data_IF_091669183918
#
_entry.id   IF_091669183918
#
_cell.length_a   1.000
_cell.length_b   1.000
_cell.length_c   1.000
_cell.angle_alpha   90.00
_cell.angle_beta   90.00
_cell.angle_gamma   90.00
#
_symmetry.space_group_name_H-M   'P 1'
#
loop_
_entity.id
_entity.type
_entity.pdbx_description
1 polymer ?
#
# COMPACT_ATOMS: atom_id res chain seq x y z
N UNK A 1 3.05 3.43 -25.66
CA UNK A 1 3.16 3.64 -24.39
C UNK A 1 4.15 2.28 -23.95
N UNK A 2 4.95 2.79 -22.91
CA UNK A 2 5.89 2.29 -22.01
C UNK A 2 5.97 1.15 -20.98
N UNK A 3 4.92 2.19 -20.26
CA UNK A 3 3.92 1.49 -19.10
C UNK A 3 2.87 0.90 -19.25
N UNK A 4 3.12 -0.60 -18.31
CA UNK A 4 1.54 -0.94 -18.47
C UNK A 4 1.38 -0.98 -16.69
N UNK A 5 0.17 -1.33 -16.32
CA UNK A 5 -0.32 -1.29 -15.55
C UNK A 5 -1.25 -2.08 -15.60
N UNK A 6 -1.39 -3.40 -14.51
CA UNK A 6 -1.93 -4.83 -14.71
C UNK A 6 -3.39 -4.44 -13.76
N UNK A 7 -4.15 -4.68 -14.31
CA UNK A 7 -5.08 -3.97 -12.96
C UNK A 7 -5.93 -5.13 -13.13
N UNK A 8 -5.38 -6.08 -12.09
CA UNK A 8 -6.42 -7.20 -11.71
C UNK A 8 -5.89 -7.40 -10.33
N UNK A 9 -6.45 -7.37 -9.00
CA UNK A 9 -6.33 -7.23 -7.80
C UNK A 9 -5.68 -8.73 -7.08
N UNK A 10 -5.25 -9.42 -8.24
CA UNK A 10 -4.01 -10.07 -7.69
C UNK A 10 -3.26 -11.21 -9.27
N UNK A 11 -2.67 -10.30 -9.79
CA UNK A 11 -2.46 -10.79 -10.66
C UNK A 11 -1.49 -12.35 -10.65
N UNK A 12 -0.57 -12.03 -9.63
CA UNK A 12 0.35 -12.75 -8.81
C UNK A 12 -0.34 -14.34 -8.15
N UNK A 13 -1.20 -14.51 -8.21
CA UNK A 13 -2.22 -15.86 -7.68
C UNK A 13 -1.51 -17.37 -8.11
N UNK A 14 -1.51 -17.46 -9.73
CA UNK A 14 -1.54 -18.68 -10.56
C UNK A 14 -0.02 -19.04 -11.01
N UNK A 15 0.68 -19.59 -10.47
CA UNK A 15 1.80 -20.13 -11.27
C UNK A 15 1.93 -20.49 -13.18
N UNK A 16 0.95 -21.67 -13.27
CA UNK A 16 1.12 -21.41 -14.13
C UNK A 16 0.64 -20.54 -15.34
N UNK A 17 -0.18 -19.12 -15.11
CA UNK A 17 -0.74 -18.65 -15.59
C UNK A 17 0.74 -17.74 -15.74
N UNK A 18 1.23 -17.27 -14.73
CA UNK A 18 2.61 -16.30 -14.85
C UNK A 18 3.40 -16.70 -15.89
N UNK A 19 3.78 -18.51 -15.62
CA UNK A 19 4.46 -18.82 -16.35
C UNK A 19 4.45 -18.77 -17.85
N UNK A 20 2.99 -18.82 -18.41
CA UNK A 20 2.16 -18.65 -19.94
C UNK A 20 2.96 -17.31 -20.39
N UNK A 21 2.68 -16.19 -19.68
CA UNK A 21 2.16 -14.79 -19.89
C UNK A 21 3.85 -14.39 -19.79
N UNK A 22 4.55 -14.89 -19.06
CA UNK A 22 6.57 -15.03 -19.38
C UNK A 22 6.93 -15.18 -20.51
N UNK A 23 5.95 -16.44 -20.63
CA UNK A 23 6.62 -17.23 -22.81
C UNK A 23 6.39 -16.08 -23.67
N UNK A 24 5.28 -15.79 -23.30
CA UNK A 24 4.23 -14.88 -24.78
C UNK A 24 4.95 -13.66 -24.80
N UNK A 25 5.28 -12.89 -23.31
CA UNK A 25 5.66 -11.80 -23.89
C UNK A 25 7.67 -11.79 -24.27
N UNK A 26 7.96 -13.04 -23.78
CA UNK A 26 9.45 -13.22 -24.53
C UNK A 26 9.38 -13.93 -26.08
N UNK A 27 8.17 -14.72 -26.29
CA UNK A 27 8.02 -14.74 -28.00
C UNK A 27 8.00 -14.02 -28.54
N UNK A 28 6.92 -12.87 -27.96
CA UNK A 28 6.42 -11.77 -29.23
C UNK A 28 7.66 -10.58 -28.55
N UNK A 29 8.77 -10.78 -27.92
CA UNK A 29 9.47 -9.81 -28.27
C UNK A 29 8.73 -8.22 -27.91
N UNK A 30 8.09 -8.54 -26.58
CA UNK A 30 7.30 -7.69 -26.72
C UNK A 30 8.36 -6.60 -24.80
N UNK A 31 8.73 -5.50 -25.39
CA UNK A 31 9.74 -4.94 -24.61
C UNK A 31 9.06 -3.63 -23.53
N UNK A 32 8.07 -3.68 -22.57
CA UNK A 32 7.46 -2.74 -22.08
C UNK A 32 7.82 -3.07 -20.44
N UNK A 33 7.47 -1.79 -19.43
CA UNK A 33 7.32 -2.10 -18.17
C UNK A 33 5.96 -2.00 -17.32
N UNK A 34 5.93 -3.24 -16.45
CA UNK A 34 4.71 -3.54 -15.98
C UNK A 34 4.74 -3.17 -14.56
N UNK A 35 3.62 -2.77 -14.51
CA UNK A 35 3.06 -2.78 -12.54
C UNK A 35 2.50 -3.40 -12.67
N UNK A 36 2.12 -4.42 -11.19
CA UNK A 36 1.18 -5.32 -11.12
C UNK A 36 0.15 -5.49 -9.31
N UNK A 37 -0.40 -5.44 -8.90
CA UNK A 37 -0.73 -6.31 -7.88
C UNK A 37 -0.02 -7.57 -7.57
N UNK A 38 0.10 -7.99 -6.27
CA UNK A 38 0.37 -9.25 -6.22
C UNK A 38 0.71 -9.80 -4.68
N UNK A 39 0.24 -11.09 -4.07
CA UNK A 39 0.65 -11.42 -2.87
C UNK A 39 2.06 -11.61 -2.33
N UNK A 40 1.59 -11.34 -0.64
CA UNK A 40 3.71 -11.65 -0.15
C UNK A 40 3.65 -12.67 -0.19
N UNK A 41 2.87 -14.32 -0.28
CA UNK A 41 2.36 -15.46 -0.02
C UNK A 41 3.04 -16.05 -1.58
N UNK A 42 2.74 -15.57 -1.96
CA UNK A 42 3.18 -16.13 -3.70
C UNK A 42 4.50 -15.77 -4.18
N UNK A 43 4.89 -14.52 -3.69
CA UNK A 43 5.82 -13.79 -4.08
C UNK A 43 7.20 -15.05 -2.82
N UNK A 44 7.30 -14.81 -1.59
CA UNK A 44 7.56 -16.16 -0.85
C UNK A 44 7.84 -17.46 -1.20
N UNK A 45 6.80 -18.12 -2.21
CA UNK A 45 6.68 -19.31 -2.75
C UNK A 45 7.36 -19.13 -3.68
N UNK A 46 7.28 -18.37 -5.04
CA UNK A 46 8.08 -18.39 -5.99
C UNK A 46 9.15 -17.16 -6.54
N UNK A 47 10.28 -17.17 -5.66
CA UNK A 47 11.20 -16.57 -5.77
C UNK A 47 11.89 -16.07 -7.00
N UNK A 48 12.10 -17.59 -7.77
CA UNK A 48 12.56 -17.48 -9.01
C UNK A 48 11.36 -16.84 -10.05
N UNK A 49 10.52 -16.97 -10.19
CA UNK A 49 9.71 -16.19 -11.06
C UNK A 49 9.24 -15.05 -10.93
N UNK A 50 9.66 -14.00 -9.33
CA UNK A 50 10.33 -12.96 -9.21
C UNK A 50 11.46 -12.17 -10.12
N UNK A 51 12.39 -12.84 -10.40
CA UNK A 51 13.27 -12.80 -11.41
C UNK A 51 12.91 -12.75 -13.00
N UNK A 52 12.33 -13.89 -13.03
CA UNK A 52 11.89 -14.08 -14.40
C UNK A 52 10.61 -12.95 -14.72
N UNK A 53 10.19 -12.68 -14.00
CA UNK A 53 8.97 -10.88 -14.16
C UNK A 53 10.40 -9.69 -14.38
N UNK A 54 11.33 -9.55 -13.55
CA UNK A 54 12.36 -8.34 -13.87
C UNK A 54 12.87 -8.69 -14.91
N UNK A 55 13.21 -10.06 -15.49
CA UNK A 55 13.72 -10.14 -16.97
C UNK A 55 12.93 -9.56 -18.25
N UNK A 56 11.19 -9.40 -18.18
CA UNK A 56 10.37 -9.29 -18.69
C UNK A 56 10.11 -7.83 -18.47
N UNK A 57 10.64 -7.06 -17.74
CA UNK A 57 9.78 -5.69 -17.69
C UNK A 57 9.47 -5.32 -16.16
N UNK A 58 9.08 -5.77 -15.47
CA UNK A 58 8.22 -5.86 -14.19
C UNK A 58 9.13 -5.40 -13.11
N UNK A 59 8.78 -3.70 -12.96
CA UNK A 59 9.85 -2.86 -12.29
C UNK A 59 9.25 -2.50 -10.66
N UNK A 60 8.18 -2.51 -10.58
CA UNK A 60 7.34 -2.51 -9.23
C UNK A 60 5.72 -3.38 -9.00
N UNK A 61 5.82 -3.78 -7.93
CA UNK A 61 4.76 -4.60 -7.40
C UNK A 61 3.67 -3.75 -5.97
N UNK A 62 2.59 -3.83 -6.20
CA UNK A 62 1.65 -2.88 -5.10
C UNK A 62 1.50 -4.23 -4.29
N UNK A 63 1.59 -4.50 -2.83
CA UNK A 63 1.47 -5.92 -2.18
C UNK A 63 0.92 -5.67 -0.50
N UNK A 64 -0.18 -6.06 -0.87
CA UNK A 64 -1.01 -6.05 0.61
C UNK A 64 -0.20 -6.16 2.10
N UNK A 65 0.42 -5.37 2.56
CA UNK A 65 1.27 -6.08 4.32
C UNK A 65 0.57 -5.99 4.63
N UNK A 66 -0.80 -5.26 5.07
CA UNK A 66 -1.84 -5.04 6.03
C UNK A 66 -1.56 -4.64 7.52
N UNK A 67 -1.48 -5.52 8.03
CA UNK A 67 -1.00 -5.36 9.93
C UNK A 67 0.53 -5.66 9.97
N UNK A 68 1.07 -5.57 11.07
CA UNK A 68 2.32 -5.61 11.83
C UNK A 68 1.89 -6.36 12.98
N UNK A 69 1.28 -7.00 13.23
CA UNK A 69 1.82 -7.79 14.25
C UNK A 69 0.37 -9.26 13.86
N UNK A 70 0.69 -10.35 14.57
CA UNK A 70 0.33 -11.93 14.20
C UNK A 70 -1.80 -11.33 14.71
N UNK A 71 -1.93 -10.83 15.43
CA UNK A 71 -3.05 -10.78 16.07
C UNK A 71 -4.13 -9.98 14.85
N UNK A 72 -3.95 -8.93 14.17
CA UNK A 72 -4.24 -8.14 13.56
C UNK A 72 -4.65 -9.21 12.06
N UNK A 73 -3.51 -9.44 11.81
CA UNK A 73 -3.14 -10.18 10.32
C UNK A 73 -4.08 -11.63 10.40
N UNK A 74 -4.38 -12.33 11.86
CA UNK A 74 -5.23 -13.48 11.79
C UNK A 74 -6.56 -12.59 11.65
N UNK A 75 -7.16 -11.35 12.19
CA UNK A 75 -8.23 -10.91 11.75
C UNK A 75 -8.82 -10.45 10.55
N UNK A 76 -7.32 -10.42 9.36
CA UNK A 76 -8.03 -10.41 8.07
C UNK A 76 -7.67 -11.32 7.03
N UNK A 77 -7.69 -12.83 7.55
CA UNK A 77 -7.83 -13.94 7.26
C UNK A 77 -6.64 -14.05 6.32
N UNK A 78 -5.53 -13.65 6.69
CA UNK A 78 -4.34 -13.88 6.21
C UNK A 78 -3.58 -14.99 6.32
N UNK A 79 -3.10 -16.01 5.36
CA UNK A 79 -2.16 -16.99 5.62
C UNK A 79 -0.34 -16.61 5.12
N UNK A 80 -0.10 -15.51 5.55
CA UNK A 80 1.33 -14.96 5.46
C UNK A 80 1.59 -14.06 6.80
N UNK A 81 2.27 -14.71 7.55
CA UNK A 81 2.51 -13.66 8.70
C UNK A 81 3.62 -12.23 8.43
N UNK A 82 4.09 -12.04 9.81
CA UNK A 82 4.83 -10.98 9.62
C UNK A 82 6.48 -11.59 9.08
N UNK A 83 7.26 -12.58 8.71
CA UNK A 83 8.17 -13.19 8.74
C UNK A 83 7.99 -13.67 6.95
N UNK A 84 6.82 -13.96 6.35
CA UNK A 84 6.94 -14.28 4.76
C UNK A 84 6.18 -12.32 4.46
N UNK A 85 5.59 -11.25 5.26
CA UNK A 85 5.88 -10.27 4.46
C UNK A 85 7.63 -9.70 4.59
N UNK A 86 8.24 -9.59 5.54
CA UNK A 86 9.75 -10.03 5.56
C UNK A 86 10.29 -10.08 4.11
N UNK A 87 10.29 -11.58 4.25
CA UNK A 87 10.74 -12.13 2.89
C UNK A 87 10.68 -11.70 1.55
N UNK A 88 9.50 -11.32 1.42
CA UNK A 88 8.60 -10.81 0.32
C UNK A 88 9.09 -9.76 -0.11
N UNK A 89 9.50 -8.63 1.12
CA UNK A 89 10.55 -7.22 0.63
C UNK A 89 12.15 -7.61 0.28
N UNK A 90 12.59 -8.63 0.79
CA UNK A 90 13.40 -9.20 0.94
C UNK A 90 14.12 -9.77 -1.28
N UNK A 91 13.04 -10.49 -1.10
CA UNK A 91 12.99 -11.37 -2.53
C UNK A 91 12.87 -9.90 -3.45
N UNK A 92 12.03 -9.47 -3.23
CA UNK A 92 11.65 -8.21 -4.71
C UNK A 92 12.91 -7.44 -4.59
N UNK A 93 13.58 -6.86 -3.35
CA UNK A 93 14.46 -6.28 -3.22
C UNK A 93 15.99 -6.59 -3.93
N UNK A 94 16.15 -8.07 -3.90
CA UNK A 94 17.22 -8.82 -4.13
C UNK A 94 17.14 -9.11 -5.62
N UNK A 95 15.69 -9.32 -6.33
CA UNK A 95 15.76 -9.25 -7.91
C UNK A 95 15.30 -7.76 -8.31
N UNK A 96 15.34 -6.66 -7.35
CA UNK A 96 15.53 -5.27 -7.94
C UNK A 96 13.93 -5.11 -8.70
N UNK A 97 13.04 -5.21 -8.01
CA UNK A 97 11.16 -4.59 -8.58
C UNK A 97 11.46 -4.56 -6.98
N UNK A 98 10.55 -2.98 -7.51
CA UNK A 98 9.83 -2.10 -6.57
C UNK A 98 8.81 -2.19 -5.93
N UNK A 99 8.88 -2.70 -4.13
CA UNK A 99 7.69 -2.80 -3.91
C UNK A 99 6.76 -1.77 -3.13
N UNK A 100 5.68 -1.64 -3.44
CA UNK A 100 4.42 -0.53 -2.74
C UNK A 100 4.03 -1.29 -1.38
N UNK A 101 4.29 -1.33 -0.47
CA UNK A 101 3.62 -2.14 0.73
C UNK A 101 1.90 -1.32 0.95
N UNK A 102 1.07 -1.77 0.65
CA UNK A 102 -0.18 -1.19 1.26
C UNK A 102 -0.49 -1.67 2.19
N UNK A 103 -0.34 -1.07 3.77
CA UNK A 103 -1.08 -1.35 5.14
C UNK A 103 -2.25 -0.12 5.37
N UNK A 104 -2.99 -1.28 6.13
CA UNK A 104 -4.27 -0.60 7.20
C UNK A 104 -4.04 0.16 8.74
N UNK A 105 -4.54 1.01 8.72
CA UNK A 105 -3.90 1.82 10.02
C UNK A 105 -5.49 1.32 10.43
N UNK A 106 -5.44 -0.01 11.84
CA UNK A 106 -6.87 -0.21 12.70
C UNK A 106 -7.04 0.77 13.40
N UNK A 107 -8.59 0.69 13.88
CA UNK A 107 -9.32 1.79 14.59
C UNK A 107 -8.58 1.50 15.62
N UNK A 108 -8.49 -0.06 16.47
CA UNK A 108 -7.99 0.08 17.94
C UNK A 108 -6.43 0.09 17.70
N UNK A 109 -5.90 1.06 16.61
CA UNK A 109 -4.40 1.73 16.67
C UNK A 109 -4.32 2.39 18.10
N UNK A 110 -3.21 2.27 18.71
CA UNK A 110 -2.46 3.56 19.57
C UNK A 110 -1.45 3.79 19.37
N UNK A 111 -0.56 5.68 19.34
CA UNK A 111 0.33 5.79 19.12
C UNK A 111 1.61 5.21 19.23
N UNK A 112 1.48 3.60 19.82
CA UNK A 112 2.69 3.44 19.50
C UNK A 112 2.64 2.35 18.67
N UNK A 113 1.56 1.92 18.36
CA UNK A 113 1.28 0.63 16.80
C UNK A 113 1.74 1.74 15.51
N UNK A 114 0.89 2.95 15.63
CA UNK A 114 1.63 4.10 14.14
C UNK A 114 3.55 4.09 14.82
N UNK A 115 3.99 4.02 15.65
CA UNK A 115 5.18 3.83 15.45
C UNK A 115 5.36 3.27 15.12
N UNK A 116 5.56 1.66 15.63
CA UNK A 116 5.70 0.66 15.07
C UNK A 116 5.66 0.60 13.22
N UNK A 117 4.73 0.78 13.04
CA UNK A 117 4.32 1.18 11.40
C UNK A 117 5.39 1.38 10.80
N UNK A 118 5.92 2.33 11.23
CA UNK A 118 6.70 3.45 10.80
C UNK A 118 8.28 2.91 10.99
N UNK A 119 8.73 1.99 12.06
CA UNK A 119 9.89 1.68 12.27
C UNK A 119 9.87 0.69 11.24
N UNK A 120 8.64 -0.46 11.35
CA UNK A 120 8.95 -1.53 10.64
C UNK A 120 9.28 -1.12 8.74
N UNK A 121 8.46 -0.31 8.18
CA UNK A 121 8.62 0.23 7.07
C UNK A 121 9.76 1.41 6.63
N UNK A 122 10.63 1.33 7.63
CA UNK A 122 12.08 2.07 7.79
C UNK A 122 13.11 0.40 7.76
N UNK A 123 12.75 -0.10 8.51
CA UNK A 123 13.68 -1.09 9.25
C UNK A 123 13.86 -1.82 7.67
N UNK A 124 13.18 -2.27 7.17
CA UNK A 124 13.12 -2.82 5.99
C UNK A 124 13.31 -2.04 4.67
N UNK A 125 13.82 -1.32 4.67
CA UNK A 125 14.29 -0.04 3.61
C UNK A 125 12.61 -0.30 2.41
N UNK A 126 11.45 -0.53 2.63
CA UNK A 126 10.96 -0.16 2.09
C UNK A 126 10.43 1.24 1.31
N UNK A 127 10.57 1.67 0.35
CA UNK A 127 10.57 2.99 -0.29
C UNK A 127 9.24 4.01 -0.33
N UNK A 128 8.30 2.89 -0.77
CA UNK A 128 6.56 3.37 -1.17
C UNK A 128 6.27 2.30 -0.26
N UNK A 129 5.16 3.00 0.65
CA UNK A 129 4.08 2.58 1.36
C UNK A 129 3.04 3.30 1.62
N UNK A 130 1.67 3.10 1.30
CA UNK A 130 0.44 3.67 1.68
C UNK A 130 0.00 2.86 2.75
N UNK A 131 -0.38 4.11 3.14
CA UNK A 131 -1.04 3.67 4.64
C UNK A 131 -2.82 4.19 4.56
N UNK A 132 -3.81 3.51 4.40
CA UNK A 132 -4.98 3.62 4.35
C UNK A 132 -5.66 3.23 6.19
N UNK A 133 -7.08 3.96 6.22
CA UNK A 133 -7.23 3.49 7.64
C UNK A 133 -8.72 2.31 7.51
N UNK A 134 -8.51 2.01 8.26
CA UNK A 134 -9.63 0.83 8.49
C UNK A 134 -11.16 1.00 8.24
N UNK A 135 -11.85 0.70 6.99
CA UNK A 135 -13.26 1.02 6.70
C UNK A 135 -13.74 -0.35 6.56
N UNK A 136 -14.78 -0.41 7.35
CA UNK A 136 -15.87 -1.58 7.50
C UNK A 136 -16.78 -1.48 6.28
N UNK A 137 -16.64 -1.88 5.14
CA UNK A 137 -17.12 -1.56 4.25
C UNK A 137 -19.13 -1.87 4.51
N UNK A 138 -19.30 -1.15 3.41
CA UNK A 138 -20.93 -1.14 3.40
C UNK A 138 -21.70 -2.82 3.08
N UNK A 139 -22.56 -3.21 3.47
CA UNK A 139 -22.95 -5.07 3.24
C UNK A 139 -22.14 -5.79 3.63
N UNK A 140 -20.98 -5.41 4.29
CA UNK A 140 -20.17 -6.27 4.87
C UNK A 140 -20.14 -6.96 5.77
N UNK A 141 -20.31 -7.94 6.56
CA UNK A 141 -20.20 -8.30 7.91
C UNK A 141 -19.78 -7.97 8.98
N UNK A 142 -18.47 -7.13 8.56
CA UNK A 142 -17.63 -6.02 9.48
C UNK A 142 -18.48 -4.94 9.39
N UNK A 143 -19.12 -4.13 8.56
CA UNK A 143 -20.39 -3.43 9.07
C UNK A 143 -20.79 -3.23 9.93
N UNK A 144 -21.38 -4.62 9.94
CA UNK A 144 -22.87 -4.78 11.05
C UNK A 144 -21.82 -5.11 12.20
N UNK A 145 -20.75 -5.18 12.45
CA UNK A 145 -19.65 -5.72 13.77
C UNK A 145 -19.15 -4.04 14.38
N UNK A 146 -19.32 -3.26 13.41
CA UNK A 146 -18.74 -1.91 13.42
C UNK A 146 -20.21 -0.98 13.79
N UNK A 147 -22.00 -1.51 13.24
CA UNK A 147 -22.70 -0.94 13.43
C UNK A 147 -22.91 0.29 14.27
N UNK A 148 -22.63 0.01 15.61
CA UNK A 148 -23.06 1.11 16.76
C UNK A 148 -21.52 1.93 17.05
N UNK A 149 -20.48 1.57 15.92
CA UNK A 149 -19.60 3.00 16.30
C UNK A 149 -19.23 3.45 14.56
N UNK A 150 -20.47 3.32 14.14
CA UNK A 150 -20.37 4.39 12.66
C UNK A 150 -20.94 5.88 12.78
N UNK A 151 -19.95 6.96 12.23
CA UNK A 151 -19.81 7.73 13.08
C UNK A 151 -20.23 8.88 11.52
N UNK A 152 -20.79 8.17 10.53
CA UNK A 152 -21.18 8.80 9.28
C UNK A 152 -21.55 8.12 8.42
N UNK A 153 -22.58 8.06 7.63
CA UNK A 153 -23.04 7.23 6.54
C UNK A 153 -22.64 8.50 4.93
N UNK A 154 -21.89 9.14 4.93
CA UNK A 154 -21.48 10.48 4.02
C UNK A 154 -20.63 9.46 3.10
N UNK A 155 -20.78 9.20 1.68
CA UNK A 155 -20.27 8.27 0.73
C UNK A 155 -19.14 9.04 0.57
N UNK A 156 -18.86 10.28 0.49
CA UNK A 156 -17.73 10.86 0.45
C UNK A 156 -16.45 10.73 1.21
N UNK A 157 -16.91 10.28 3.12
CA UNK A 157 -16.02 9.76 4.06
C UNK A 157 -15.34 8.47 3.58
N UNK A 158 -15.83 7.57 2.58
CA UNK A 158 -15.84 6.26 2.73
C UNK A 158 -14.86 5.72 1.77
N UNK A 159 -13.38 6.62 1.81
CA UNK A 159 -12.35 6.55 0.41
C UNK A 159 -10.89 6.62 1.50
N UNK A 160 -11.13 5.44 2.54
CA UNK A 160 -9.85 5.04 3.09
C UNK A 160 -9.00 5.18 3.71
N UNK A 161 -9.03 6.72 4.07
CA UNK A 161 -8.58 7.89 3.92
C UNK A 161 -8.96 8.88 5.28
N UNK A 162 -10.61 8.55 5.54
CA UNK A 162 -11.32 9.11 6.71
C UNK A 162 -11.88 8.27 7.47
N UNK A 163 -11.58 8.33 9.16
CA UNK A 163 -12.48 7.57 9.93
C UNK A 163 -14.10 7.89 9.72
N UNK A 164 -14.44 6.87 9.40
CA UNK A 164 -15.78 5.99 9.31
C UNK A 164 -16.17 5.69 10.68
N UNK A 165 -16.06 5.25 11.72
CA UNK A 165 -15.95 4.58 12.66
C UNK A 165 -15.00 5.06 13.83
N UNK A 166 -15.39 4.84 15.01
CA UNK A 166 -15.23 5.32 16.29
C UNK A 166 -14.30 4.50 16.86
N UNK A 167 -12.72 5.28 16.63
CA UNK A 167 -12.08 4.86 17.35
C UNK A 167 -11.82 4.31 18.80
N UNK A 168 -11.55 2.85 18.62
CA UNK A 168 -11.74 2.05 20.17
C UNK A 168 -10.84 2.33 21.24
N UNK A 169 -9.67 2.71 21.09
CA UNK A 169 -8.50 3.28 21.94
C UNK A 169 -7.72 5.19 22.49
N UNK A 170 -8.29 5.86 20.97
CA UNK A 170 -7.88 6.72 20.95
C UNK A 170 -9.04 7.96 20.95
N UNK A 171 -9.39 8.91 21.35
CA UNK A 171 -9.71 9.88 20.66
C UNK A 171 -9.66 10.04 19.07
N UNK A 172 -10.90 10.71 18.37
CA UNK A 172 -10.67 10.82 17.42
C UNK A 172 -9.64 11.82 16.41
N UNK A 173 -9.29 12.73 17.59
CA UNK A 173 -8.35 13.63 17.26
C UNK A 173 -7.05 13.17 17.50
N UNK A 174 -6.96 12.32 18.42
CA UNK A 174 -5.96 11.88 18.79
C UNK A 174 -5.34 10.76 17.81
N UNK A 175 -6.31 10.05 17.24
CA UNK A 175 -6.32 8.89 16.33
C UNK A 175 -5.74 9.47 15.10
N UNK A 176 -6.18 10.82 14.14
CA UNK A 176 -5.90 11.59 13.15
C UNK A 176 -4.29 12.13 13.58
N UNK A 177 -3.74 12.53 14.52
CA UNK A 177 -2.94 13.04 15.03
C UNK A 177 -1.61 12.13 14.92
N UNK A 178 -2.00 10.64 15.31
CA UNK A 178 -1.17 9.69 15.31
C UNK A 178 -0.87 9.35 13.38
N UNK A 179 -1.80 9.28 12.86
CA UNK A 179 -2.26 8.93 11.25
C UNK A 179 -1.82 9.87 10.46
N UNK A 180 -1.36 11.25 10.62
CA UNK A 180 -0.82 12.32 9.80
C UNK A 180 0.94 12.39 10.55
N UNK A 181 1.10 12.33 11.36
CA UNK A 181 2.34 12.41 11.67
C UNK A 181 3.12 11.01 10.94
N UNK A 182 2.68 9.77 11.32
CA UNK A 182 3.02 8.94 10.22
C UNK A 182 3.04 9.20 8.72
N UNK A 183 2.00 9.82 8.15
CA UNK A 183 1.68 10.11 6.67
C UNK A 183 3.10 11.14 6.36
N UNK A 184 3.05 12.33 7.49
CA UNK A 184 4.20 12.99 7.15
C UNK A 184 5.58 12.45 7.47
N UNK A 185 5.84 11.76 8.29
CA UNK A 185 7.16 11.18 8.47
C UNK A 185 7.64 9.81 6.95
N UNK A 186 6.25 9.01 6.66
CA UNK A 186 6.57 8.60 4.93
C UNK A 186 6.98 9.48 3.85
N UNK A 187 5.88 10.50 4.09
CA UNK A 187 6.27 11.27 2.89
C UNK A 187 8.03 12.41 2.75
N UNK A 188 8.18 12.84 4.12
CA UNK A 188 9.67 13.28 4.30
C UNK A 188 10.88 12.38 3.75
N UNK A 189 10.64 11.07 4.13
CA UNK A 189 11.39 9.99 3.80
C UNK A 189 11.69 9.65 2.69
N UNK A 190 10.24 9.74 1.75
CA UNK A 190 10.18 9.29 0.42
C UNK A 190 10.97 10.67 -0.42
N UNK A 191 10.78 11.81 0.00
CA UNK A 191 11.00 13.00 -0.91
C UNK A 191 12.57 13.23 -0.27
N UNK A 192 13.31 12.85 0.57
CA UNK A 192 15.03 12.71 0.88
C UNK A 192 15.72 11.80 0.30
N UNK A 193 14.83 10.13 -0.40
CA UNK A 193 14.86 9.30 -1.09
C UNK A 193 14.72 9.36 -2.52
N UNK A 194 14.55 10.37 -2.79
CA UNK A 194 14.14 10.91 -4.23
C UNK A 194 12.68 10.07 -4.78
N UNK A 195 11.92 9.72 -4.26
CA UNK A 195 10.84 9.00 -4.52
C UNK A 195 9.58 9.92 -5.74
N UNK A 196 9.57 11.16 -5.16
CA UNK A 196 8.43 12.61 -5.70
C UNK A 196 9.95 13.39 -6.78
N UNK A 197 10.92 12.76 -7.23
CA UNK A 197 11.69 13.60 -8.02
C UNK A 197 10.96 13.97 -9.60
N UNK A 198 10.06 13.05 -9.67
CA UNK A 198 9.14 13.26 -10.96
C UNK A 198 8.22 14.53 -10.97
N UNK A 199 8.05 14.50 -9.96
CA UNK A 199 6.88 15.79 -9.16
C UNK A 199 7.33 17.12 -9.18
N UNK A 200 6.68 17.74 -10.41
CA UNK A 200 7.14 19.59 -10.68
C UNK A 200 6.13 20.08 -9.54
N UNK A 201 7.46 20.77 -8.02
CA UNK A 201 7.07 20.93 -7.27
C UNK A 201 6.92 22.44 -7.39
N UNK A 202 7.08 22.91 -8.35
CA UNK A 202 7.20 24.44 -8.53
C UNK A 202 5.72 24.64 -9.50
N UNK A 203 5.40 23.87 -10.22
CA UNK A 203 4.29 23.65 -10.45
C UNK A 203 3.02 24.03 -9.55
N UNK A 204 2.87 22.98 -8.48
CA UNK A 204 2.21 22.83 -7.75
C UNK A 204 1.99 23.66 -6.81
N UNK A 205 3.22 24.20 -6.32
CA UNK A 205 3.28 25.55 -5.80
C UNK A 205 2.93 26.60 -6.01
N UNK A 206 2.85 26.98 -7.28
CA UNK A 206 2.01 27.97 -8.40
C UNK A 206 1.08 27.67 -8.33
N UNK A 207 0.28 26.77 -8.74
CA UNK A 207 -1.21 26.63 -8.85
C UNK A 207 -1.74 26.56 -7.27
N UNK A 208 -1.16 26.03 -6.17
CA UNK A 208 -1.80 26.19 -5.34
C UNK A 208 -2.10 28.02 -4.82
N UNK A 209 -1.04 28.55 -4.88
CA UNK A 209 -0.84 30.39 -4.65
C UNK A 209 -1.64 30.89 -5.57
N UNK A 210 -1.85 30.27 -6.63
CA UNK A 210 -2.87 31.19 -7.29
C UNK A 210 -4.17 30.88 -6.93
N UNK A 211 -4.33 29.42 -6.79
CA UNK A 211 -5.55 29.25 -6.02
C UNK A 211 -6.24 29.50 -4.94
N UNK A 212 -5.35 29.78 -4.05
CA UNK A 212 -5.54 30.59 -2.81
C UNK A 212 -6.21 31.64 -2.65
N UNK A 213 -5.19 32.82 -3.86
CA UNK A 213 -5.90 34.48 -4.30
C UNK A 213 -7.09 34.60 -4.72
N UNK A 214 -7.65 33.42 -5.68
CA UNK A 214 -8.82 33.14 -6.48
C UNK A 214 -9.97 32.81 -5.54
N UNK A 215 -10.20 32.56 -4.77
CA UNK A 215 -11.16 32.59 -3.78
C UNK A 215 -11.16 32.99 -2.24
N UNK A 216 -9.98 34.40 -2.42
CA UNK A 216 -10.55 35.69 -1.66
C UNK A 216 -11.06 36.85 -2.17
N UNK A 217 -11.93 37.24 -3.47
CA UNK A 217 -12.56 38.03 -4.04
C UNK A 217 -14.01 37.71 -4.26
#
# INVERSE_FOLDING_TARGET
CENIYLVDDDFLVDEKRIRQFINLIRERQICKRYVCYGRADFIVKHPELMQQLKEIGFYYILTGLEALDDQHMTAYNKKCDMDCNTKAVEILHNVGIHMMGMFIADLDFTGKDFRSMYRWIKAHKLRHAAVSIFTPELDSPLHQQYADRILTEDPGAWDYLHVVAQPGRLSLRAYYFHYHVLLIRLFLRGWRDGIYDFVDYGYYIRSFVKNMFRFGG
#
